data_IF_290753821621
#
_entry.id   IF_290753821621
#
_cell.length_a   1.000
_cell.length_b   1.000
_cell.length_c   1.000
_cell.angle_alpha   90.00
_cell.angle_beta   90.00
_cell.angle_gamma   90.00
#
_symmetry.space_group_name_H-M   'P 1'
#
loop_
_entity.id
_entity.type
_entity.pdbx_description
1 polymer ?
#
# COMPACT_ATOMS: atom_id res chain seq x y z
N UNK A 1 5.50 11.12 -6.06
CA UNK A 1 4.33 11.44 -6.89
C UNK A 1 4.02 12.82 -5.76
N UNK A 2 3.41 14.16 -6.65
CA UNK A 2 3.34 15.09 -5.88
C UNK A 2 1.38 14.89 -5.21
N UNK A 3 1.39 15.65 -4.06
CA UNK A 3 0.11 15.65 -3.61
C UNK A 3 -0.74 16.54 -3.94
N UNK A 4 -1.62 15.93 -4.78
CA UNK A 4 -2.42 16.55 -5.78
C UNK A 4 -3.89 16.28 -5.33
N UNK A 5 -5.10 16.78 -6.00
CA UNK A 5 -6.31 15.80 -5.85
C UNK A 5 -6.75 14.96 -6.30
N UNK A 6 -5.70 14.86 -7.67
CA UNK A 6 -6.17 13.53 -8.72
C UNK A 6 -4.75 12.25 -8.24
N UNK A 7 -4.46 12.64 -7.29
CA UNK A 7 -3.14 11.77 -6.73
C UNK A 7 -3.65 11.07 -5.10
N UNK A 8 -4.97 11.66 -4.64
CA UNK A 8 -5.24 11.03 -3.73
C UNK A 8 -5.98 9.83 -3.78
N UNK A 9 -5.63 8.89 -2.86
CA UNK A 9 -6.28 7.19 -2.57
C UNK A 9 -6.25 6.12 -4.34
N UNK A 10 -5.21 6.95 -4.73
CA UNK A 10 -4.77 6.30 -6.37
C UNK A 10 -4.61 5.05 -6.33
N UNK A 11 -4.06 4.50 -5.11
CA UNK A 11 -4.06 2.61 -4.68
C UNK A 11 -4.69 2.50 -3.98
N UNK A 12 -6.24 1.85 -4.43
CA UNK A 12 -7.39 1.49 -3.90
C UNK A 12 -7.97 -0.18 -4.35
N UNK A 13 -8.66 -0.70 -3.75
CA UNK A 13 -8.49 -1.89 -3.85
C UNK A 13 -9.01 -2.75 -4.86
N UNK A 14 -9.33 -1.62 -6.09
CA UNK A 14 -10.22 -1.91 -7.34
C UNK A 14 -8.75 -1.98 -8.38
N UNK A 15 -8.13 -0.80 -8.13
CA UNK A 15 -6.33 -1.13 -8.80
C UNK A 15 -5.34 -2.01 -7.93
N UNK A 16 -5.47 -2.88 -6.84
CA UNK A 16 -4.99 -3.59 -6.53
C UNK A 16 -5.11 -5.09 -6.91
N UNK A 17 -6.52 -4.98 -7.40
CA UNK A 17 -7.33 -6.20 -7.55
C UNK A 17 -6.68 -6.58 -9.37
N UNK A 18 -6.41 -5.66 -9.82
CA UNK A 18 -5.65 -5.60 -11.38
C UNK A 18 -4.80 -6.21 -11.36
N UNK A 19 -3.53 -6.28 -9.97
CA UNK A 19 -2.08 -6.88 -10.10
C UNK A 19 -2.00 -8.59 -10.40
N UNK A 20 -0.95 -8.59 -10.69
CA UNK A 20 -0.66 -9.97 -10.47
C UNK A 20 -0.65 -10.19 -9.30
N UNK A 21 -0.90 -11.47 -8.45
CA UNK A 21 -0.65 -12.17 -7.08
C UNK A 21 0.89 -11.98 -7.07
N UNK A 22 2.01 -11.80 -8.00
CA UNK A 22 2.94 -11.86 -7.42
C UNK A 22 3.84 -10.47 -7.47
N UNK A 23 3.22 -9.53 -7.25
CA UNK A 23 3.36 -8.53 -7.40
C UNK A 23 3.31 -7.68 -6.25
N UNK A 24 4.91 -6.97 -6.50
CA UNK A 24 5.14 -5.86 -5.21
C UNK A 24 5.03 -4.91 -5.35
N UNK A 25 4.46 -4.18 -4.02
CA UNK A 25 3.84 -2.62 -4.24
C UNK A 25 5.11 -1.91 -3.92
N UNK A 26 5.56 -0.65 -3.94
CA UNK A 26 6.63 0.21 -3.79
C UNK A 26 6.46 1.62 -3.70
N UNK A 27 6.42 2.16 -2.56
CA UNK A 27 5.49 3.69 -2.53
C UNK A 27 6.67 4.43 -1.80
N UNK A 28 7.24 5.01 -2.58
CA UNK A 28 8.45 6.05 -2.13
C UNK A 28 7.91 7.68 -2.28
N UNK A 29 7.09 7.94 -2.50
CA UNK A 29 6.17 9.25 -2.93
C UNK A 29 5.47 9.85 -1.75
N UNK A 30 3.92 9.89 -1.62
CA UNK A 30 3.17 10.24 -0.80
C UNK A 30 2.27 9.09 0.03
N UNK A 31 2.06 9.32 1.44
CA UNK A 31 1.47 8.17 1.96
C UNK A 31 0.15 8.72 1.62
N UNK A 32 -0.52 9.56 1.22
CA UNK A 32 -1.78 9.82 0.72
C UNK A 32 -2.38 9.38 -0.40
N UNK A 33 -1.34 9.13 -1.36
CA UNK A 33 -1.84 8.09 -2.74
C UNK A 33 -2.76 6.49 -2.69
N UNK A 34 -2.33 6.06 -1.11
CA UNK A 34 -2.60 4.45 -0.99
C UNK A 34 -4.10 4.71 -0.31
N UNK A 35 -4.72 4.01 -0.29
CA UNK A 35 -5.72 3.65 0.54
C UNK A 35 -4.97 2.62 1.75
N UNK A 36 -5.27 3.27 3.04
CA UNK A 36 -4.21 2.06 3.85
C UNK A 36 -5.02 0.73 3.93
N UNK A 37 -6.34 0.36 4.59
CA UNK A 37 -6.90 -0.58 4.59
C UNK A 37 -7.29 -1.53 3.03
N UNK A 38 -7.17 -0.84 1.78
CA UNK A 38 -6.96 -1.53 0.84
C UNK A 38 -5.83 -2.08 0.93
N UNK A 39 -5.04 -1.65 1.07
CA UNK A 39 -3.46 -2.28 0.40
C UNK A 39 -3.08 -3.33 1.93
N UNK A 40 -3.41 -3.16 3.49
CA UNK A 40 -3.40 -4.33 4.37
C UNK A 40 -4.48 -5.23 3.94
N UNK A 41 -5.67 -5.45 3.29
CA UNK A 41 -6.26 -5.96 2.90
C UNK A 41 -5.80 -6.98 1.98
N UNK A 42 -5.11 -6.15 0.55
CA UNK A 42 -4.43 -6.57 -0.37
C UNK A 42 -3.42 -7.44 0.10
N UNK A 43 -2.59 -7.59 1.27
CA UNK A 43 -1.54 -8.28 1.86
C UNK A 43 -2.15 -9.28 2.53
N UNK A 44 -3.17 -8.82 3.24
CA UNK A 44 -3.85 -10.21 4.04
C UNK A 44 -4.29 -11.24 3.24
N UNK A 45 -4.81 -11.44 2.31
CA UNK A 45 -5.42 -11.64 1.01
C UNK A 45 -4.62 -13.00 0.20
N UNK A 46 -3.02 -12.32 0.26
CA UNK A 46 -2.19 -12.61 -0.74
C UNK A 46 -2.67 -11.97 -1.92
N UNK A 47 -3.08 -10.97 -2.17
CA UNK A 47 -3.02 -10.44 -3.63
C UNK A 47 -1.97 -9.66 -4.16
N UNK A 48 -1.46 -9.31 -3.52
CA UNK A 48 -0.02 -8.68 -3.04
C UNK A 48 0.83 -9.94 -2.73
N UNK A 49 1.87 -9.91 -3.10
CA UNK A 49 3.04 -10.66 -2.82
C UNK A 49 3.90 -10.19 -1.71
N UNK A 50 3.74 -8.45 -1.42
CA UNK A 50 4.55 -7.77 -0.86
C UNK A 50 4.54 -6.54 -0.82
N UNK A 51 4.97 -5.74 0.34
CA UNK A 51 5.02 -3.85 -0.07
C UNK A 51 6.24 -3.69 0.70
N UNK A 52 6.78 -2.55 0.01
CA UNK A 52 7.62 -1.51 0.62
C UNK A 52 7.11 0.04 0.61
N UNK A 53 7.03 0.30 1.93
CA UNK A 53 6.76 2.20 1.82
C UNK A 53 7.71 2.70 2.92
N UNK A 54 8.05 3.81 2.09
CA UNK A 54 8.01 5.01 2.43
C UNK A 54 7.86 6.00 3.25
N UNK A 55 7.10 5.77 3.19
CA UNK A 55 5.61 7.17 3.36
C UNK A 55 4.48 6.63 3.49
N UNK A 56 4.19 6.40 4.72
CA UNK A 56 2.79 6.07 5.04
C UNK A 56 1.64 6.96 5.47
N UNK A 57 0.43 6.81 5.49
CA UNK A 57 -0.43 7.79 6.52
C UNK A 57 -0.65 7.18 8.13
N UNK A 58 -0.31 8.04 9.27
CA UNK A 58 -0.33 7.71 10.54
C UNK A 58 -0.91 6.50 11.16
N UNK A 59 -2.14 5.81 10.49
CA UNK A 59 -3.13 5.00 10.49
C UNK A 59 -2.60 3.81 9.58
N UNK A 60 -2.07 3.86 8.67
CA UNK A 60 -0.76 3.00 7.95
C UNK A 60 0.32 2.26 8.83
N UNK A 61 0.85 3.25 9.33
CA UNK A 61 2.33 2.75 9.86
C UNK A 61 2.04 1.98 10.68
N UNK A 62 0.68 1.56 11.49
CA UNK A 62 0.81 0.66 12.83
C UNK A 62 0.34 -0.49 12.50
N UNK A 63 -0.36 -0.72 11.25
CA UNK A 63 -0.79 -1.89 10.30
C UNK A 63 0.12 -2.63 9.77
N UNK A 64 0.68 -2.21 8.86
CA UNK A 64 1.89 -2.52 8.00
C UNK A 64 2.79 -2.96 8.58
N UNK A 65 3.55 -2.73 10.14
CA UNK A 65 4.51 -3.39 10.87
C UNK A 65 4.07 -4.61 11.66
N UNK A 66 2.83 -4.76 11.75
CA UNK A 66 1.56 -5.63 12.13
C UNK A 66 1.97 -6.89 11.35
N UNK A 67 1.77 -6.64 9.76
CA UNK A 67 1.63 -7.61 8.95
C UNK A 67 1.90 -8.56 8.33
N UNK A 68 3.58 -8.87 9.65
CA UNK A 68 4.63 -9.37 9.11
C UNK A 68 5.34 -9.43 7.64
N UNK A 69 6.44 -10.13 7.23
CA UNK A 69 6.99 -10.17 6.01
C UNK A 69 6.05 -10.40 4.84
N UNK A 70 6.38 -10.05 3.52
CA UNK A 70 7.31 -9.68 3.21
C UNK A 70 6.95 -7.63 2.92
N UNK A 71 6.15 -7.28 4.28
CA UNK A 71 5.68 -5.98 4.04
C UNK A 71 6.57 -5.40 5.10
N UNK A 72 7.36 -4.29 4.22
CA UNK A 72 8.35 -3.15 5.10
C UNK A 72 8.16 -1.55 5.12
N UNK A 73 7.95 -0.91 6.22
CA UNK A 73 8.18 -0.15 6.25
C UNK A 73 9.45 0.58 6.52
N UNK A 74 10.03 1.15 5.99
CA UNK A 74 11.44 1.84 6.66
C UNK A 74 11.27 3.50 7.48
#
# INVERSE_FOLDING_TARGET
>A
MPNTPDTHDLYDAKLFASFKPTALFINVGRGVAVVDADLVEALRVGHLAGAIIDVCRQSLCRSVIRSGPPTVCC
#
